data_IF_195566827191
#
_entry.id   IF_195566827191
#
_cell.length_a   1.000
_cell.length_b   1.000
_cell.length_c   1.000
_cell.angle_alpha   90.00
_cell.angle_beta   90.00
_cell.angle_gamma   90.00
#
_symmetry.space_group_name_H-M   'P 1'
#
loop_
_entity.id
_entity.type
_entity.pdbx_description
1 polymer ?
#
# COMPACT_ATOMS: atom_id res chain seq x y z
N UNK A 1 -5.34 8.57 -23.41
CA UNK A 1 -4.35 7.81 -22.41
C UNK A 1 -3.70 8.77 -21.05
N UNK A 2 -3.74 8.39 -20.03
CA UNK A 2 -3.25 9.50 -19.21
C UNK A 2 -3.31 8.26 -17.62
N UNK A 3 -2.43 7.21 -17.85
CA UNK A 3 -1.94 6.59 -16.67
C UNK A 3 -1.80 6.93 -15.94
N UNK A 4 -2.62 8.04 -14.85
CA UNK A 4 -2.06 8.94 -13.80
C UNK A 4 -1.42 7.80 -12.77
N UNK A 5 -0.25 8.27 -12.84
CA UNK A 5 1.00 8.10 -12.06
C UNK A 5 0.67 7.28 -10.33
N UNK A 6 -0.44 7.46 -9.85
CA UNK A 6 -1.15 6.71 -8.69
C UNK A 6 -1.33 5.33 -8.94
N UNK A 7 -1.58 4.84 -9.98
CA UNK A 7 -1.47 3.64 -10.38
C UNK A 7 -0.37 2.14 -10.44
N UNK A 8 0.85 3.42 -10.43
CA UNK A 8 2.02 2.50 -10.65
C UNK A 8 2.55 1.71 -8.69
N UNK A 9 1.89 2.49 -7.86
CA UNK A 9 2.12 1.68 -6.55
C UNK A 9 1.39 0.07 -5.92
N UNK A 10 0.36 -0.28 -7.18
CA UNK A 10 -0.11 -1.35 -6.98
C UNK A 10 1.11 -2.22 -7.51
N UNK A 11 1.50 -3.78 -6.47
CA UNK A 11 2.75 -4.23 -6.52
C UNK A 11 3.87 -4.33 -5.93
N UNK A 12 4.05 -2.78 -5.82
CA UNK A 12 4.86 -2.47 -4.87
C UNK A 12 4.89 -3.07 -3.53
N UNK A 13 5.96 -3.14 -2.87
CA UNK A 13 6.65 -3.71 -1.61
C UNK A 13 6.10 -2.29 -0.41
N UNK A 14 5.60 -2.30 0.48
CA UNK A 14 5.39 -1.29 1.77
C UNK A 14 5.88 -2.26 2.83
N UNK A 15 6.50 -1.22 3.41
CA UNK A 15 6.80 -1.25 5.16
C UNK A 15 5.77 -0.89 6.18
N UNK A 16 5.14 -1.43 6.85
CA UNK A 16 4.10 -0.57 8.39
C UNK A 16 4.87 -0.39 9.26
N UNK A 17 4.62 0.58 10.02
CA UNK A 17 4.61 1.17 11.20
C UNK A 17 4.59 -0.21 12.66
N UNK A 18 4.92 -0.68 12.97
CA UNK A 18 4.87 -1.46 13.62
C UNK A 18 4.37 -2.72 13.35
N UNK A 19 5.09 -3.25 12.53
CA UNK A 19 4.77 -4.91 11.73
C UNK A 19 5.72 -4.90 10.99
N UNK A 20 6.81 -6.13 11.55
CA UNK A 20 7.77 -6.66 10.99
C UNK A 20 8.14 -6.81 9.71
N UNK A 21 6.90 -7.29 9.06
CA UNK A 21 6.95 -7.85 7.74
C UNK A 21 6.43 -6.87 6.64
N UNK A 22 7.13 -6.75 5.28
CA UNK A 22 6.47 -6.21 4.52
C UNK A 22 5.76 -6.81 3.43
N UNK A 23 4.53 -5.77 3.53
CA UNK A 23 3.00 -6.15 2.67
C UNK A 23 3.41 -6.09 1.07
N UNK A 24 2.44 -5.99 0.51
CA UNK A 24 2.16 -5.42 -1.03
C UNK A 24 1.31 -5.27 -1.63
N UNK A 25 1.39 -3.93 -1.97
CA UNK A 25 -0.08 -3.11 -2.29
C UNK A 25 -0.98 -4.31 -3.55
N UNK A 26 -1.72 -4.65 -3.14
CA UNK A 26 -2.48 -5.27 -4.14
C UNK A 26 -3.95 -4.80 -4.49
N UNK A 27 -4.29 -3.39 -4.38
CA UNK A 27 -5.34 -2.45 -4.43
C UNK A 27 -5.71 -1.34 -3.80
N UNK A 28 -6.32 -0.83 -4.40
CA UNK A 28 -6.70 0.99 -4.06
C UNK A 28 -7.70 0.86 -4.67
N UNK A 29 -8.95 1.41 -3.23
CA UNK A 29 -10.03 1.97 -3.09
C UNK A 29 -10.43 3.83 -3.04
N UNK A 30 -10.64 3.95 -3.74
CA UNK A 30 -10.89 5.48 -4.19
C UNK A 30 -12.29 6.34 -3.44
N UNK A 31 -13.18 5.46 -3.59
CA UNK A 31 -15.07 5.50 -3.93
C UNK A 31 -14.48 5.50 -2.19
N UNK A 32 -13.78 4.36 -1.63
CA UNK A 32 -13.90 4.31 0.09
C UNK A 32 -12.35 4.96 1.16
N UNK A 33 -11.60 5.36 0.09
CA UNK A 33 -10.23 5.39 0.45
C UNK A 33 -9.47 4.66 0.84
N UNK A 34 -9.52 3.65 0.85
CA UNK A 34 -8.68 2.37 1.54
C UNK A 34 -7.63 2.45 0.44
N UNK A 35 -6.29 1.61 1.02
CA UNK A 35 -5.42 0.38 0.24
C UNK A 35 -5.02 -0.60 0.97
N UNK A 36 -5.39 -1.86 -0.06
CA UNK A 36 -5.34 -2.75 0.28
C UNK A 36 -3.63 -4.05 0.60
N UNK A 37 -3.11 -4.29 1.72
CA UNK A 37 -2.22 -4.29 1.54
C UNK A 37 -1.69 -6.03 2.20
N UNK A 38 -1.20 -6.95 0.84
CA UNK A 38 -1.11 -8.13 1.25
C UNK A 38 0.14 -8.69 2.25
N UNK A 39 -0.09 -9.36 2.94
CA UNK A 39 1.26 -9.81 3.72
C UNK A 39 1.28 -11.10 3.41
N UNK A 40 2.52 -11.85 4.03
CA UNK A 40 2.10 -13.35 4.08
C UNK A 40 1.56 -14.32 4.55
N UNK A 41 1.27 -15.48 4.46
CA UNK A 41 0.23 -16.55 4.50
C UNK A 41 -1.21 -15.86 4.66
N UNK A 42 -1.30 -15.35 3.34
CA UNK A 42 -2.89 -14.16 2.51
C UNK A 42 -3.31 -13.84 3.40
N UNK A 43 -2.59 -13.15 4.59
CA UNK A 43 -3.34 -11.49 5.48
C UNK A 43 -3.22 -10.70 4.36
N UNK A 44 -4.68 -10.43 4.22
CA UNK A 44 -5.02 -9.19 3.59
C UNK A 44 -5.60 -8.29 4.48
N UNK A 45 -4.38 -7.03 4.80
CA UNK A 45 -5.61 -5.56 5.87
C UNK A 45 -5.63 -4.54 4.91
N UNK A 46 -6.46 -3.71 5.30
CA UNK A 46 -6.76 -1.88 4.61
C UNK A 46 -6.41 -0.83 5.63
N UNK A 47 -5.92 -0.49 4.82
CA UNK A 47 -5.23 0.70 5.67
C UNK A 47 -5.92 1.94 4.74
N UNK A 48 -6.22 3.47 5.64
CA UNK A 48 -6.76 4.75 5.14
C UNK A 48 -5.85 5.23 4.05
N UNK A 49 -6.13 5.64 2.83
CA UNK A 49 -5.72 6.43 1.71
C UNK A 49 -5.94 7.30 1.46
N UNK A 50 -5.42 8.31 0.90
CA UNK A 50 -3.82 8.33 1.28
C UNK A 50 -3.05 8.22 2.49
N UNK A 51 -3.95 8.87 3.65
CA UNK A 51 -3.82 8.98 4.70
C UNK A 51 -2.62 8.56 5.69
N UNK A 52 -2.15 7.56 5.25
CA UNK A 52 -1.55 6.18 5.90
C UNK A 52 -0.21 6.48 5.41
N UNK A 53 0.20 6.64 3.99
CA UNK A 53 0.92 6.94 3.41
C UNK A 53 1.72 8.51 3.98
N UNK A 54 1.03 9.60 4.08
CA UNK A 54 1.16 10.83 4.51
C UNK A 54 1.50 10.95 6.07
N UNK A 55 1.14 10.65 6.50
CA UNK A 55 1.26 9.64 7.76
C UNK A 55 2.71 8.82 8.29
N UNK A 56 3.14 8.32 7.36
CA UNK A 56 4.39 7.39 7.19
C UNK A 56 4.24 6.56 7.71
N UNK A 57 3.04 5.72 8.19
CA UNK A 57 2.17 4.35 8.68
C UNK A 57 2.55 3.49 7.75
N UNK A 58 2.19 4.02 6.36
CA UNK A 58 2.68 3.06 5.33
C UNK A 58 4.27 4.05 4.39
N UNK A 59 5.11 2.71 3.93
CA UNK A 59 5.96 3.17 3.64
C UNK A 59 6.69 2.84 2.20
N UNK A 60 7.02 2.81 1.20
CA UNK A 60 6.99 2.47 0.06
C UNK A 60 8.52 2.49 0.24
N UNK A 61 9.31 1.04 -0.46
CA UNK A 61 10.16 0.23 -0.70
C UNK A 61 10.68 0.02 -1.74
N UNK A 62 10.74 1.27 -2.63
CA UNK A 62 11.59 0.74 -3.99
C UNK A 62 12.47 0.06 -4.24
N UNK A 63 12.69 -1.33 -5.01
CA UNK A 63 13.92 -1.44 -5.82
C UNK A 63 14.46 -0.90 -6.08
N UNK A 64 15.63 -0.29 -5.67
CA UNK A 64 17.11 0.16 -6.15
C UNK A 64 17.04 -0.17 -7.44
#
# INVERSE_FOLDING_TARGET
MAWHDESRIIGERVAIKNEKETGVITRIDYDRKLVYVLFTKLREEAYPYPEAFEQGYLVMKFKK
#
